data_IF_649945395024
#
_entry.id   IF_649945395024
#
_cell.length_a   1.000
_cell.length_b   1.000
_cell.length_c   1.000
_cell.angle_alpha   90.00
_cell.angle_beta   90.00
_cell.angle_gamma   90.00
#
_symmetry.space_group_name_H-M   'P 1'
#
loop_
_entity.id
_entity.type
_entity.pdbx_description
1 polymer ?
#
# COMPACT_ATOMS: atom_id res chain seq x y z
N UNK A 1 37.01 47.80 -77.23
CA UNK A 1 36.33 46.34 -76.44
C UNK A 1 36.80 46.71 -74.84
N UNK A 2 35.54 46.57 -73.62
CA UNK A 2 36.03 46.42 -72.45
C UNK A 2 35.63 44.89 -72.27
N UNK A 3 36.92 44.86 -71.37
CA UNK A 3 37.36 43.55 -70.54
C UNK A 3 36.34 43.46 -69.37
N UNK A 4 35.36 42.99 -68.99
CA UNK A 4 34.59 41.95 -67.83
C UNK A 4 35.75 41.97 -67.00
N UNK A 5 36.09 42.42 -66.19
CA UNK A 5 36.74 41.88 -64.88
C UNK A 5 36.01 41.41 -64.05
N UNK A 6 35.95 39.63 -64.03
CA UNK A 6 35.08 38.95 -63.12
C UNK A 6 35.92 38.82 -61.80
N UNK A 7 35.71 39.37 -60.90
CA UNK A 7 36.09 39.26 -59.40
C UNK A 7 35.86 38.12 -58.15
N UNK A 8 36.13 37.28 -58.88
CA UNK A 8 35.73 35.57 -57.73
C UNK A 8 36.40 35.94 -56.30
N UNK A 9 35.52 36.74 -55.78
CA UNK A 9 35.55 36.49 -54.35
C UNK A 9 35.69 35.15 -53.81
N UNK A 10 36.97 34.18 -53.94
CA UNK A 10 37.00 33.20 -53.09
C UNK A 10 36.75 33.42 -51.38
N UNK A 11 35.41 33.14 -50.92
CA UNK A 11 34.87 32.70 -49.43
C UNK A 11 36.21 32.16 -48.65
N UNK A 12 36.05 33.23 -47.50
CA UNK A 12 36.93 33.41 -46.71
C UNK A 12 37.28 32.07 -45.53
N UNK A 13 38.08 30.98 -46.13
CA UNK A 13 38.31 30.00 -45.15
C UNK A 13 37.81 30.02 -43.30
N UNK A 14 38.44 30.92 -43.28
CA UNK A 14 38.56 31.60 -41.79
C UNK A 14 37.26 31.78 -41.41
N UNK A 15 36.21 33.37 -42.04
CA UNK A 15 35.19 33.32 -41.68
C UNK A 15 34.20 32.39 -41.85
N UNK A 16 34.32 31.30 -42.80
CA UNK A 16 33.05 30.47 -42.79
C UNK A 16 33.62 29.06 -41.70
N UNK A 17 34.57 29.17 -41.44
CA UNK A 17 35.00 28.16 -39.90
C UNK A 17 33.80 28.74 -38.86
N UNK A 18 34.47 30.14 -38.54
CA UNK A 18 33.87 31.12 -37.17
C UNK A 18 32.47 31.18 -37.06
N UNK A 19 31.75 30.79 -38.29
CA UNK A 19 30.24 30.99 -38.74
C UNK A 19 29.99 29.71 -38.49
N UNK A 20 30.50 28.30 -38.55
CA UNK A 20 30.19 27.16 -38.52
C UNK A 20 30.24 26.94 -37.03
N UNK A 21 31.11 27.54 -36.12
CA UNK A 21 31.44 27.03 -34.67
C UNK A 21 30.14 28.15 -33.96
N UNK A 22 30.20 29.16 -34.47
CA UNK A 22 28.75 29.78 -33.69
C UNK A 22 27.20 29.07 -34.19
N UNK A 23 27.28 28.60 -35.12
CA UNK A 23 26.01 27.90 -35.57
C UNK A 23 25.66 27.12 -34.76
N UNK A 24 26.92 25.95 -34.39
CA UNK A 24 27.02 25.01 -33.37
C UNK A 24 26.44 25.14 -31.75
N UNK A 25 26.84 26.39 -31.45
CA UNK A 25 26.37 27.29 -30.20
C UNK A 25 25.22 27.39 -29.92
N UNK A 26 24.20 28.04 -30.99
CA UNK A 26 23.18 28.37 -31.33
C UNK A 26 21.97 27.18 -31.39
N UNK A 27 22.58 25.80 -31.69
CA UNK A 27 21.71 24.46 -32.04
C UNK A 27 20.82 24.55 -30.39
N UNK A 28 19.87 24.66 -30.22
CA UNK A 28 19.00 24.46 -29.32
C UNK A 28 19.20 23.16 -28.60
N UNK A 29 20.49 23.32 -27.59
CA UNK A 29 20.16 21.98 -26.66
C UNK A 29 19.07 21.60 -26.32
N UNK A 30 18.66 20.33 -26.49
CA UNK A 30 17.48 19.71 -26.26
C UNK A 30 17.82 19.34 -24.68
N UNK A 31 16.92 21.03 -23.95
CA UNK A 31 16.42 20.47 -22.02
C UNK A 31 15.78 19.35 -22.14
N UNK A 32 16.53 18.15 -21.09
CA UNK A 32 15.84 16.99 -21.02
C UNK A 32 14.34 17.81 -20.26
N UNK A 33 13.56 18.25 -20.70
CA UNK A 33 11.95 18.42 -20.58
C UNK A 33 11.71 17.72 -19.20
N UNK A 34 11.55 18.17 -18.03
CA UNK A 34 11.25 17.68 -16.32
C UNK A 34 9.86 17.23 -16.83
N UNK A 35 9.92 16.09 -16.24
CA UNK A 35 8.26 15.51 -16.24
C UNK A 35 7.76 15.83 -14.61
N UNK A 36 6.26 15.67 -14.81
CA UNK A 36 5.33 15.77 -13.32
C UNK A 36 4.56 14.48 -13.56
N UNK A 37 4.84 14.31 -11.90
CA UNK A 37 4.35 13.59 -10.95
C UNK A 37 2.70 13.98 -10.87
N UNK A 38 1.72 13.38 -11.32
CA UNK A 38 0.06 13.87 -11.17
C UNK A 38 -0.61 13.39 -10.12
N UNK A 39 -0.43 12.66 -9.59
CA UNK A 39 -0.85 11.56 -8.81
C UNK A 39 -0.27 10.30 -7.96
N UNK A 40 -0.87 9.78 -6.85
CA UNK A 40 0.29 8.79 -6.14
C UNK A 40 -1.54 8.08 -5.83
N UNK A 41 -1.39 6.43 -6.28
CA UNK A 41 -2.41 5.61 -5.87
C UNK A 41 -1.83 4.66 -4.79
N UNK A 42 -2.29 4.17 -3.92
CA UNK A 42 -2.18 2.46 -3.04
C UNK A 42 -2.54 1.92 -3.05
N UNK A 43 -2.43 0.80 -3.44
CA UNK A 43 -3.51 -0.31 -3.32
C UNK A 43 -2.77 -1.94 -2.46
N UNK A 44 -3.59 -2.08 -1.22
CA UNK A 44 -3.33 -2.68 -0.11
C UNK A 44 -3.45 -4.32 -0.71
N UNK A 45 -2.27 -4.91 -0.54
CA UNK A 45 -2.65 -6.90 -1.13
C UNK A 45 -2.30 -7.77 -0.07
N UNK A 46 -2.61 -8.95 0.27
CA UNK A 46 -2.39 -9.95 1.31
C UNK A 46 -1.26 -9.59 1.58
N UNK A 47 -0.13 -9.69 0.69
CA UNK A 47 0.91 -10.26 0.61
C UNK A 47 1.97 -9.14 0.24
N UNK A 48 1.65 -7.78 0.44
CA UNK A 48 2.22 -6.47 0.10
C UNK A 48 1.04 -5.51 -0.19
N UNK A 49 2.15 -4.03 -0.93
CA UNK A 49 1.25 -3.01 -1.60
C UNK A 49 2.06 -2.43 -3.09
N UNK A 50 0.57 -2.24 -3.89
CA UNK A 50 1.07 -1.85 -4.91
C UNK A 50 1.23 -0.10 -4.98
N UNK A 51 1.61 0.55 -5.11
CA UNK A 51 1.86 2.05 -5.50
C UNK A 51 2.47 1.85 -7.08
N UNK A 52 0.87 2.79 -7.26
CA UNK A 52 0.63 3.71 -8.31
C UNK A 52 1.11 5.01 -9.03
N UNK A 53 2.25 5.18 -9.82
CA UNK A 53 2.27 6.59 -10.32
C UNK A 53 1.80 7.10 -11.36
N UNK A 54 1.49 8.03 -11.43
CA UNK A 54 0.69 8.55 -12.97
C UNK A 54 1.28 9.79 -13.33
N UNK A 55 2.44 9.81 -13.73
CA UNK A 55 2.95 11.11 -14.84
C UNK A 55 2.11 11.72 -16.06
N UNK A 56 2.72 13.00 -16.19
CA UNK A 56 2.27 13.72 -17.43
C UNK A 56 2.71 13.35 -18.45
N UNK A 57 4.35 12.65 -18.60
CA UNK A 57 4.55 12.06 -19.91
C UNK A 57 5.09 10.70 -19.03
N UNK A 58 5.33 9.73 -20.29
CA UNK A 58 6.48 8.67 -20.25
C UNK A 58 7.55 8.15 -20.25
N UNK A 59 7.75 7.28 -18.79
CA UNK A 59 8.87 7.30 -18.00
C UNK A 59 9.54 5.95 -18.16
N UNK A 60 10.81 5.85 -18.40
CA UNK A 60 11.56 4.43 -18.16
C UNK A 60 11.39 3.90 -16.21
N UNK A 61 11.06 2.77 -16.18
CA UNK A 61 10.88 2.09 -14.85
C UNK A 61 12.39 2.43 -14.15
N UNK A 62 13.79 2.68 -14.86
CA UNK A 62 15.04 2.61 -14.80
C UNK A 62 15.11 3.95 -14.50
N UNK A 63 14.26 5.12 -14.19
CA UNK A 63 14.68 6.67 -13.61
C UNK A 63 14.11 6.52 -12.39
N UNK A 64 13.33 5.17 -11.67
CA UNK A 64 13.57 5.59 -10.51
C UNK A 64 14.36 4.81 -9.89
N UNK A 65 14.71 5.20 -8.55
CA UNK A 65 15.79 4.54 -7.76
C UNK A 65 15.13 4.40 -6.20
N UNK A 66 14.71 2.60 -6.00
CA UNK A 66 14.16 2.77 -4.67
C UNK A 66 15.02 1.84 -3.34
N UNK A 67 14.72 2.48 -2.37
CA UNK A 67 15.51 1.68 -1.24
C UNK A 67 15.20 1.84 0.02
N UNK A 68 14.87 0.88 1.16
CA UNK A 68 14.53 0.72 2.29
C UNK A 68 15.54 1.19 3.26
N UNK A 69 15.28 1.97 4.41
CA UNK A 69 15.92 2.65 5.75
C UNK A 69 15.64 1.42 6.68
N UNK A 70 16.24 1.60 7.69
CA UNK A 70 16.23 0.52 8.84
C UNK A 70 14.74 0.69 9.99
N UNK A 71 14.11 2.26 10.08
CA UNK A 71 12.83 2.64 10.61
C UNK A 71 11.82 2.42 9.40
N UNK A 72 11.47 1.10 9.00
CA UNK A 72 10.51 0.76 8.15
C UNK A 72 9.77 2.05 7.10
N UNK A 73 11.02 2.72 6.61
CA UNK A 73 10.51 3.98 5.41
C UNK A 73 10.96 2.67 4.23
N UNK A 74 10.73 3.47 3.21
CA UNK A 74 10.29 2.77 2.15
C UNK A 74 10.24 4.17 1.23
N UNK A 75 11.40 4.16 0.20
CA UNK A 75 11.66 5.84 -0.47
C UNK A 75 12.05 5.41 -1.79
N UNK A 76 11.13 6.01 -2.88
CA UNK A 76 11.18 6.03 -4.24
C UNK A 76 11.93 7.72 -4.58
N UNK A 77 12.78 7.24 -5.35
CA UNK A 77 13.46 9.06 -5.63
C UNK A 77 13.41 8.74 -7.50
N UNK A 78 12.90 9.83 -7.90
CA UNK A 78 12.06 9.89 -9.06
C UNK A 78 13.33 11.18 -9.96
N UNK A 79 13.82 10.88 -10.63
CA UNK A 79 14.93 12.06 -11.36
C UNK A 79 14.32 12.77 -12.17
N UNK A 80 14.50 13.52 -12.32
CA UNK A 80 13.78 14.94 -13.07
C UNK A 80 12.54 14.88 -13.22
N UNK A 81 12.09 14.71 -12.21
CA UNK A 81 10.47 14.51 -11.82
C UNK A 81 9.75 15.87 -10.78
N UNK A 82 9.35 16.57 -11.63
CA UNK A 82 8.74 17.46 -10.56
C UNK A 82 7.23 16.98 -9.94
N UNK A 83 6.38 17.47 -8.88
CA UNK A 83 5.48 17.65 -8.61
C UNK A 83 5.23 18.90 -7.45
N UNK A 84 3.30 18.67 -7.38
CA UNK A 84 3.19 19.73 -5.73
C UNK A 84 2.74 19.13 -4.96
N UNK A 85 3.64 19.58 -4.31
CA UNK A 85 3.67 18.97 -2.16
C UNK A 85 2.12 18.79 -1.88
N UNK A 86 1.49 19.59 -1.83
CA UNK A 86 0.61 19.81 -1.82
C UNK A 86 -0.58 19.82 -2.25
N UNK A 87 -0.85 19.04 -3.40
CA UNK A 87 -1.71 18.48 -4.38
C UNK A 87 -1.57 16.37 -4.12
N UNK A 88 -0.36 16.27 -4.21
CA UNK A 88 -0.03 15.00 -3.33
C UNK A 88 -0.67 14.37 -1.80
N UNK A 89 -0.39 15.61 -0.90
CA UNK A 89 -0.43 15.25 -0.10
C UNK A 89 -2.22 15.15 0.19
N UNK A 90 -3.22 16.20 -0.27
CA UNK A 90 -4.35 16.54 -0.76
C UNK A 90 -5.18 15.34 -1.38
N UNK A 91 -4.51 15.12 -2.78
CA UNK A 91 -4.97 13.52 -3.15
C UNK A 91 -4.96 12.09 -3.26
N UNK A 92 -3.52 12.06 -1.98
CA UNK A 92 -3.64 10.94 -1.56
C UNK A 92 -3.89 10.16 -0.12
N UNK A 93 -4.44 9.57 -0.72
CA UNK A 93 -5.14 8.56 0.38
C UNK A 93 -4.62 7.21 0.71
N UNK A 94 -4.66 7.01 1.79
CA UNK A 94 -3.44 5.51 2.14
C UNK A 94 -4.50 5.08 3.97
N UNK A 95 -4.72 3.46 3.42
CA UNK A 95 -4.74 3.10 4.69
C UNK A 95 -3.52 1.72 5.27
N UNK A 96 -4.08 1.27 6.28
CA UNK A 96 -3.17 0.06 6.75
C UNK A 96 -3.11 -0.73 5.26
N UNK A 97 -1.61 -1.05 5.14
CA UNK A 97 -0.34 -0.90 6.14
C UNK A 97 0.56 0.04 5.79
N UNK A 98 0.08 1.51 5.08
CA UNK A 98 1.06 2.20 5.11
C UNK A 98 0.95 3.56 6.40
N UNK A 99 1.37 3.34 7.24
CA UNK A 99 1.67 4.29 8.10
C UNK A 99 1.70 5.89 7.94
N UNK A 100 2.90 6.21 6.85
CA UNK A 100 2.65 7.94 7.13
C UNK A 100 3.23 8.05 5.22
N UNK A 101 2.77 8.71 4.65
CA UNK A 101 3.06 9.08 3.65
C UNK A 101 4.46 10.73 3.72
N UNK A 102 5.09 10.75 2.59
CA UNK A 102 6.42 12.02 3.10
C UNK A 102 6.18 12.44 1.37
N UNK A 103 5.93 13.35 0.78
CA UNK A 103 6.81 13.79 -0.58
C UNK A 103 7.61 14.81 -0.37
N UNK A 104 9.16 14.70 -0.92
CA UNK A 104 10.05 15.41 -0.88
C UNK A 104 10.12 15.76 -1.89
N UNK A 105 9.93 17.40 -2.51
CA UNK A 105 10.45 17.67 -4.02
C UNK A 105 11.57 18.78 -3.58
N UNK A 106 12.48 18.33 -4.81
CA UNK A 106 13.40 19.38 -5.24
C UNK A 106 13.55 19.66 -6.41
N UNK A 107 13.86 20.76 -7.16
CA UNK A 107 14.03 21.36 -8.39
C UNK A 107 14.24 20.41 -9.49
N UNK A 108 15.14 19.22 -9.39
CA UNK A 108 15.46 18.41 -10.39
C UNK A 108 14.66 16.77 -9.67
N UNK A 109 14.50 16.74 -8.74
CA UNK A 109 14.15 15.22 -7.99
C UNK A 109 12.75 15.04 -7.11
N UNK A 110 12.06 14.45 -6.90
CA UNK A 110 10.69 14.06 -6.38
C UNK A 110 11.45 12.77 -5.58
N UNK A 111 11.13 12.93 -4.40
CA UNK A 111 11.36 11.66 -3.44
C UNK A 111 9.85 11.19 -2.60
N UNK A 112 9.61 10.23 -2.99
CA UNK A 112 8.17 9.60 -2.35
C UNK A 112 9.21 9.03 -1.10
N UNK A 113 8.56 9.16 0.37
CA UNK A 113 8.63 8.23 1.18
C UNK A 113 7.56 7.69 1.64
N UNK A 114 7.13 5.95 2.36
CA UNK A 114 5.96 5.55 2.63
C UNK A 114 6.68 5.30 4.25
N UNK A 115 6.24 5.38 5.06
CA UNK A 115 6.23 4.59 6.62
C UNK A 115 5.73 2.97 6.13
N UNK A 116 6.19 2.06 6.49
CA UNK A 116 4.95 0.75 6.20
C UNK A 116 4.99 -0.26 7.74
N UNK A 117 4.10 -0.58 7.92
CA UNK A 117 3.76 -1.48 9.42
C UNK A 117 4.60 -3.00 8.97
N UNK A 118 5.32 -3.37 7.73
CA UNK A 118 6.45 -4.26 7.47
C UNK A 118 7.47 -3.48 6.89
N UNK A 119 8.44 -4.58 6.82
CA UNK A 119 9.76 -4.74 6.09
C UNK A 119 9.36 -4.64 4.76
N UNK A 120 10.06 -4.53 3.87
CA UNK A 120 9.56 -5.07 2.42
C UNK A 120 10.51 -5.93 2.13
N UNK A 121 10.53 -7.61 1.44
CA UNK A 121 11.56 -7.81 1.33
C UNK A 121 11.85 -8.35 -0.17
N UNK A 122 11.01 -7.92 -1.35
CA UNK A 122 11.09 -7.33 -2.38
C UNK A 122 10.80 -6.87 -2.98
N UNK A 123 11.02 -6.24 -4.07
CA UNK A 123 10.30 -4.92 -4.91
C UNK A 123 10.27 -5.04 -6.30
N UNK A 124 9.41 -4.72 -7.17
CA UNK A 124 9.36 -4.97 -8.67
C UNK A 124 8.93 -3.45 -8.89
N UNK A 125 9.25 -2.85 -10.38
CA UNK A 125 8.71 -1.55 -10.61
C UNK A 125 8.05 -1.84 -12.55
N UNK A 126 7.22 -1.98 -12.73
CA UNK A 126 6.29 -2.38 -14.06
C UNK A 126 5.74 -0.93 -14.85
N UNK A 127 6.26 -0.78 -15.87
CA UNK A 127 5.31 -0.06 -16.86
C UNK A 127 4.00 -0.57 -17.20
N UNK A 128 3.01 0.28 -16.54
CA UNK A 128 1.89 0.06 -17.35
C UNK A 128 1.11 -0.23 -18.51
N UNK A 129 1.18 -0.70 -19.72
CA UNK A 129 0.51 -0.75 -21.04
C UNK A 129 -0.35 0.36 -21.28
N UNK A 130 -0.26 0.89 -22.10
CA UNK A 130 -0.88 2.32 -22.76
C UNK A 130 -1.24 3.14 -22.01
N UNK A 131 -0.36 3.34 -20.59
CA UNK A 131 -0.14 4.55 -19.67
C UNK A 131 0.95 5.12 -19.41
N UNK A 132 0.83 6.66 -18.57
CA UNK A 132 1.78 7.16 -18.30
C UNK A 132 2.10 6.86 -16.67
N UNK A 133 2.00 5.65 -16.40
CA UNK A 133 1.65 5.35 -15.04
C UNK A 133 3.17 3.97 -15.04
N UNK A 134 3.48 4.03 -13.82
CA UNK A 134 4.55 2.86 -13.47
C UNK A 134 4.02 2.19 -11.87
N UNK A 135 3.79 0.94 -11.87
CA UNK A 135 3.27 0.10 -10.68
C UNK A 135 4.42 -0.08 -10.05
N UNK A 136 4.52 0.13 -8.76
CA UNK A 136 5.69 -0.14 -7.62
C UNK A 136 4.41 -1.62 -7.01
N UNK A 137 5.57 -2.76 -6.87
CA UNK A 137 4.86 -3.91 -6.21
C UNK A 137 6.13 -4.36 -5.08
N UNK A 138 5.58 -4.24 -4.23
CA UNK A 138 6.27 -4.01 -2.41
C UNK A 138 6.16 -5.40 -1.91
N UNK A 139 6.88 -5.99 -1.92
CA UNK A 139 6.34 -7.98 -1.29
C UNK A 139 7.22 -8.00 0.01
N UNK A 140 5.99 -8.01 1.14
CA UNK A 140 6.47 -8.71 2.44
C UNK A 140 6.80 -10.07 2.51
N UNK A 141 7.58 -9.95 3.82
CA UNK A 141 7.90 -11.75 3.88
C UNK A 141 6.94 -13.25 3.65
N UNK A 142 7.30 -14.01 3.16
CA UNK A 142 6.07 -15.25 3.30
C UNK A 142 6.03 -15.67 4.65
N UNK A 143 7.36 -15.11 5.24
CA UNK A 143 7.77 -16.09 6.58
C UNK A 143 5.65 -15.31 7.72
N UNK A 144 6.19 -14.01 7.34
CA UNK A 144 5.53 -12.84 8.51
C UNK A 144 4.12 -13.05 7.85
N UNK A 145 3.73 -13.25 6.42
CA UNK A 145 2.29 -12.98 5.71
C UNK A 145 1.46 -14.40 6.02
N UNK A 146 2.60 -15.60 6.48
CA UNK A 146 1.57 -16.97 6.98
C UNK A 146 1.44 -16.29 8.73
N UNK A 147 2.28 -15.80 8.95
CA UNK A 147 1.86 -15.47 10.59
C UNK A 147 0.49 -14.99 10.66
N UNK A 148 0.55 -14.07 10.10
CA UNK A 148 -0.37 -13.00 10.13
C UNK A 148 -1.82 -13.57 9.56
N UNK A 149 -1.80 -14.57 8.56
CA UNK A 149 -3.19 -15.08 8.38
C UNK A 149 -3.13 -16.10 9.01
N UNK A 150 -2.46 -16.89 10.04
CA UNK A 150 -2.76 -17.61 10.57
C UNK A 150 -3.41 -16.68 12.28
N UNK A 151 -2.78 -16.16 13.02
CA UNK A 151 -3.15 -15.02 14.02
C UNK A 151 -4.88 -14.57 13.34
N UNK A 152 -4.79 -13.81 11.97
CA UNK A 152 -6.50 -13.54 11.32
C UNK A 152 -7.47 -14.27 11.60
N UNK A 153 -6.66 -15.74 11.34
CA UNK A 153 -7.85 -17.09 11.07
C UNK A 153 -7.92 -17.48 12.34
N UNK A 154 -7.89 -17.48 13.47
CA UNK A 154 -7.31 -17.44 14.48
C UNK A 154 -8.74 -16.85 15.21
N UNK A 155 -8.36 -15.43 15.22
CA UNK A 155 -9.11 -14.26 15.78
C UNK A 155 -10.42 -14.43 15.19
N UNK A 156 -10.79 -14.42 13.56
CA UNK A 156 -12.17 -14.72 13.36
C UNK A 156 -12.69 -15.86 14.02
N UNK A 157 -11.83 -17.28 13.94
CA UNK A 157 -12.56 -18.43 14.56
C UNK A 157 -13.21 -18.10 16.01
N UNK A 158 -12.39 -17.35 16.79
CA UNK A 158 -12.73 -17.41 17.79
C UNK A 158 -13.75 -15.57 18.50
N UNK A 159 -13.81 -14.75 17.26
CA UNK A 159 -15.01 -14.23 17.45
C UNK A 159 -16.37 -14.58 17.07
N UNK A 160 -16.23 -15.50 16.14
CA UNK A 160 -17.39 -16.56 15.65
C UNK A 160 -17.92 -17.32 16.24
N UNK A 161 -17.03 -18.11 17.61
CA UNK A 161 -17.52 -18.89 18.30
C UNK A 161 -18.25 -18.03 19.46
N UNK A 162 -17.09 -16.70 20.18
CA UNK A 162 -17.91 -16.23 21.35
C UNK A 162 -19.29 -15.37 20.90
N UNK A 163 -19.71 -15.19 19.35
CA UNK A 163 -20.92 -15.26 19.17
C UNK A 163 -21.84 -16.11 19.28
N UNK A 164 -21.49 -16.78 18.64
CA UNK A 164 -22.50 -17.89 18.16
C UNK A 164 -22.99 -18.28 20.28
N UNK A 165 -21.76 -18.90 21.05
CA UNK A 165 -21.99 -18.77 22.28
C UNK A 165 -22.24 -18.42 23.36
N UNK A 166 -22.42 -17.10 23.27
CA UNK A 166 -23.25 -15.43 23.88
C UNK A 166 -24.69 -15.98 23.72
N UNK A 167 -25.08 -16.19 22.28
CA UNK A 167 -26.41 -16.10 21.88
C UNK A 167 -27.00 -17.38 22.50
N UNK A 168 -26.36 -18.94 22.31
CA UNK A 168 -26.84 -20.05 22.75
C UNK A 168 -26.90 -19.88 24.36
N UNK A 169 -25.90 -19.58 24.79
CA UNK A 169 -25.83 -19.19 26.34
C UNK A 169 -27.08 -18.98 26.90
N UNK A 170 -27.56 -17.87 26.55
CA UNK A 170 -28.78 -16.87 26.87
C UNK A 170 -29.89 -18.13 27.04
N UNK A 171 -29.88 -19.13 25.60
CA UNK A 171 -30.90 -19.63 25.57
C UNK A 171 -30.56 -21.41 26.56
N UNK A 172 -29.31 -21.55 27.17
CA UNK A 172 -29.47 -22.96 27.73
C UNK A 172 -29.55 -22.34 29.59
N UNK A 173 -29.41 -20.58 29.58
CA UNK A 173 -29.92 -20.45 31.00
C UNK A 173 -31.45 -20.69 31.29
N UNK A 174 -32.12 -19.88 30.12
CA UNK A 174 -33.39 -19.76 30.16
C UNK A 174 -34.17 -21.59 30.03
N UNK A 175 -33.44 -21.99 29.55
CA UNK A 175 -34.38 -23.25 30.05
C UNK A 175 -33.98 -24.05 31.25
N UNK A 176 -32.68 -24.35 31.14
CA UNK A 176 -32.08 -24.60 32.70
C UNK A 176 -33.02 -24.58 33.86
N UNK A 177 -33.03 -22.79 34.03
CA UNK A 177 -34.08 -22.30 34.86
C UNK A 177 -35.45 -22.40 35.00
N UNK A 178 -36.16 -22.84 33.77
CA UNK A 178 -37.55 -23.50 33.44
C UNK A 178 -37.60 -24.74 34.21
N UNK A 179 -36.49 -25.42 33.74
CA UNK A 179 -36.47 -26.96 34.53
C UNK A 179 -36.15 -26.97 36.17
N UNK A 180 -35.32 -26.00 36.63
CA UNK A 180 -35.06 -25.74 38.25
C UNK A 180 -36.48 -25.36 38.96
N UNK A 181 -37.74 -24.63 37.98
CA UNK A 181 -38.42 -23.88 38.26
C UNK A 181 -39.60 -24.96 38.79
N UNK A 182 -39.89 -25.95 37.64
CA UNK A 182 -40.33 -26.74 37.36
C UNK A 182 -40.35 -27.89 38.27
N UNK A 183 -38.65 -28.02 38.28
CA UNK A 183 -39.08 -29.21 39.60
C UNK A 183 -38.89 -28.61 40.77
N UNK A 184 -38.74 -27.47 41.51
CA UNK A 184 -38.81 -27.00 42.64
C UNK A 184 -40.82 -26.71 43.22
N UNK A 185 -41.03 -26.78 42.02
CA UNK A 185 -42.74 -26.61 41.78
C UNK A 185 -43.83 -27.68 41.82
N UNK A 186 -42.84 -28.88 41.89
CA UNK A 186 -42.88 -30.68 41.77
C UNK A 186 -43.13 -30.80 42.98
N UNK A 187 -44.08 -31.86 43.68
CA UNK A 187 -44.14 -32.42 45.03
C UNK A 187 -43.72 -33.75 45.17
N UNK A 188 -43.10 -33.80 44.08
CA UNK A 188 -41.84 -35.41 44.06
C UNK A 188 -40.98 -35.55 44.38
N UNK A 189 -40.80 -36.68 45.36
CA UNK A 189 -39.57 -37.07 45.85
C UNK A 189 -38.04 -36.69 45.19
N UNK A 190 -38.57 -37.63 44.03
CA UNK A 190 -37.45 -37.71 42.59
C UNK A 190 -37.60 -37.17 41.96
N UNK A 191 -37.15 -35.78 42.14
CA UNK A 191 -37.31 -34.58 40.91
C UNK A 191 -36.72 -34.38 39.69
N UNK A 192 -36.52 -35.39 38.97
CA UNK A 192 -35.38 -35.19 37.79
C UNK A 192 -35.28 -34.18 36.76
N UNK A 193 -36.10 -33.28 36.63
CA UNK A 193 -36.43 -31.83 36.05
C UNK A 193 -35.49 -30.75 36.92
N UNK A 194 -35.21 -30.68 38.61
CA UNK A 194 -34.35 -30.31 39.17
C UNK A 194 -32.87 -30.39 38.83
N UNK A 195 -32.25 -31.88 38.46
CA UNK A 195 -31.48 -32.58 38.23
C UNK A 195 -30.76 -31.73 36.66
N UNK A 196 -31.61 -32.45 35.77
CA UNK A 196 -31.71 -31.87 34.78
C UNK A 196 -31.60 -29.98 34.66
N UNK A 197 -32.21 -29.72 35.19
CA UNK A 197 -31.65 -27.65 35.00
C UNK A 197 -30.69 -27.21 35.59
N UNK A 198 -30.20 -28.08 36.50
CA UNK A 198 -29.42 -27.73 37.68
C UNK A 198 -28.14 -28.29 36.70
N UNK A 199 -28.05 -29.27 35.80
CA UNK A 199 -26.77 -29.72 35.42
C UNK A 199 -26.59 -29.15 34.17
N UNK A 200 -27.70 -28.14 33.66
CA UNK A 200 -27.64 -27.38 32.16
C UNK A 200 -26.74 -25.99 32.68
N UNK A 201 -27.18 -25.99 33.75
CA UNK A 201 -26.52 -24.53 34.30
C UNK A 201 -25.10 -24.34 34.57
N UNK A 202 -24.78 -25.69 34.91
CA UNK A 202 -23.76 -26.25 35.34
C UNK A 202 -22.96 -26.32 33.88
N UNK A 203 -22.81 -27.29 33.36
CA UNK A 203 -22.30 -27.37 31.99
C UNK A 203 -22.34 -25.98 31.40
N UNK A 204 -23.41 -24.89 31.34
CA UNK A 204 -23.33 -23.67 30.47
C UNK A 204 -22.08 -22.79 31.18
N UNK A 205 -21.97 -23.15 32.61
CA UNK A 205 -20.93 -22.45 33.59
C UNK A 205 -19.62 -23.12 33.24
N UNK A 206 -19.12 -24.24 33.03
CA UNK A 206 -18.11 -24.83 32.43
C UNK A 206 -17.29 -25.04 31.08
N UNK A 207 -18.71 -24.58 30.26
CA UNK A 207 -18.31 -24.18 28.71
C UNK A 207 -17.63 -23.05 28.87
N UNK A 208 -18.61 -21.93 29.68
CA UNK A 208 -18.16 -20.47 29.75
C UNK A 208 -16.72 -20.00 30.35
N UNK A 209 -16.26 -20.73 31.31
CA UNK A 209 -14.56 -21.08 32.34
C UNK A 209 -13.43 -21.88 31.53
N UNK A 210 -14.16 -22.56 30.68
CA UNK A 210 -12.72 -23.48 29.95
C UNK A 210 -12.75 -22.60 28.74
N UNK A 211 -13.75 -22.09 27.97
CA UNK A 211 -13.30 -21.09 26.91
C UNK A 211 -13.14 -19.65 26.31
N UNK A 212 -13.93 -18.78 27.73
CA UNK A 212 -13.39 -17.70 27.63
C UNK A 212 -11.98 -17.35 28.44
N UNK A 213 -11.12 -18.30 29.12
CA UNK A 213 -9.67 -18.52 29.47
C UNK A 213 -9.29 -18.60 28.62
N UNK A 214 -9.41 -18.87 27.58
CA UNK A 214 -8.02 -19.05 26.36
C UNK A 214 -8.43 -17.73 25.20
#
# INVERSE_FOLDING_TARGET
MKKNQIIRMAPNIKALSYLLIVFVFILPQKGKTQNTLNDIRFKSKDNGIIVEFDFENIISPDSIYSWQSDNDWFYFTLHNVTSDTLSLINKTSYTSPILAFQPIINDKTTQIGIRLTQRVESFELYKKNKTNSINAHLHYSRKKFNEIAIATNESQNKREFDNSFSRSKNWMFLIGSGYVISGLASKDKNNKNLEIGLGAIFLTYIIKKVFANK
#
